data_IF_777644118214
#
_entry.id   IF_777644118214
#
_cell.length_a   1.000
_cell.length_b   1.000
_cell.length_c   1.000
_cell.angle_alpha   90.00
_cell.angle_beta   90.00
_cell.angle_gamma   90.00
#
_symmetry.space_group_name_H-M   'P 1'
#
loop_
_entity.id
_entity.type
_entity.pdbx_description
1 polymer ?
#
# COMPACT_ATOMS: atom_id res chain seq x y z
N UNK A 1 17.49 8.30 -0.46
CA UNK A 1 16.25 8.77 -0.21
C UNK A 1 16.53 10.14 0.21
N UNK A 2 16.39 10.33 1.40
CA UNK A 2 16.40 11.55 2.30
C UNK A 2 17.12 12.73 2.34
N UNK A 3 18.19 13.10 1.40
CA UNK A 3 19.19 13.93 0.97
C UNK A 3 18.61 14.26 -0.10
N UNK A 4 18.13 13.87 -1.04
CA UNK A 4 17.01 13.74 -2.34
C UNK A 4 15.68 14.74 -1.93
N UNK A 5 15.09 14.18 -1.12
CA UNK A 5 13.97 14.64 -0.26
C UNK A 5 14.24 15.81 0.02
N UNK A 6 15.30 16.10 0.98
CA UNK A 6 15.57 17.98 1.40
C UNK A 6 16.28 18.83 0.26
N UNK A 7 16.66 17.83 -1.02
CA UNK A 7 17.06 19.01 -1.91
C UNK A 7 15.64 19.48 -2.43
N UNK A 8 14.83 18.62 -2.77
CA UNK A 8 13.30 18.48 -3.15
C UNK A 8 12.40 19.75 -2.40
N UNK A 9 12.22 19.78 -1.11
CA UNK A 9 11.99 20.58 -0.11
C UNK A 9 12.29 21.82 -0.04
N UNK A 10 14.27 21.77 -0.26
CA UNK A 10 14.80 23.30 -0.65
C UNK A 10 14.56 23.87 -2.37
N UNK A 11 14.12 23.09 -3.20
CA UNK A 11 13.72 23.75 -4.33
C UNK A 11 11.95 23.86 -4.26
N UNK A 12 11.29 24.10 -2.86
CA UNK A 12 9.82 24.38 -3.30
C UNK A 12 9.01 23.05 -3.68
N UNK A 13 9.13 21.95 -3.30
CA UNK A 13 8.42 20.97 -3.46
C UNK A 13 7.67 20.87 -2.15
N UNK A 14 6.19 20.72 -2.40
CA UNK A 14 5.23 20.54 -1.61
C UNK A 14 4.88 19.63 -1.08
N UNK A 15 4.93 18.00 -1.85
CA UNK A 15 4.40 16.75 -1.87
C UNK A 15 5.25 16.27 -2.42
N UNK A 16 6.08 15.27 -1.64
CA UNK A 16 7.08 13.86 -2.52
C UNK A 16 6.27 12.78 -2.29
N UNK A 17 6.12 11.62 -3.57
CA UNK A 17 5.46 10.24 -3.40
C UNK A 17 6.80 9.39 -2.75
N UNK A 18 6.90 8.51 -2.26
CA UNK A 18 7.80 7.82 -1.96
C UNK A 18 7.15 6.26 -2.83
N UNK A 19 7.34 6.03 -3.62
CA UNK A 19 7.09 4.77 -4.49
C UNK A 19 8.44 3.59 -4.72
N UNK A 20 7.94 2.37 -4.71
CA UNK A 20 8.96 1.13 -4.79
C UNK A 20 7.89 0.15 -5.13
N UNK A 21 8.60 -0.84 -5.79
CA UNK A 21 8.74 -1.96 -5.66
C UNK A 21 7.73 -2.83 -4.48
N UNK A 22 8.12 -3.00 -3.68
CA UNK A 22 7.59 -3.39 -2.01
C UNK A 22 8.09 -2.60 -0.82
N UNK A 23 7.59 -1.19 -0.78
CA UNK A 23 7.62 0.03 0.25
C UNK A 23 7.83 -0.70 1.32
N UNK A 24 6.92 -1.92 1.29
CA UNK A 24 6.69 -2.63 2.86
C UNK A 24 8.29 -3.23 2.93
N UNK A 25 8.86 -3.84 2.48
CA UNK A 25 10.57 -4.56 2.48
C UNK A 25 11.67 -3.26 2.98
N UNK A 26 11.24 -2.09 2.66
CA UNK A 26 12.32 -1.01 2.73
C UNK A 26 13.05 -1.75 4.11
N UNK A 27 14.57 -1.81 3.78
CA UNK A 27 15.48 -2.02 4.81
C UNK A 27 16.54 -1.54 5.26
N UNK A 28 17.46 -0.37 5.34
CA UNK A 28 18.89 0.33 5.44
C UNK A 28 19.30 0.10 6.48
N UNK A 29 19.86 -0.73 6.38
CA UNK A 29 20.72 -1.46 7.90
C UNK A 29 19.95 -1.20 9.17
N UNK A 30 18.82 -2.53 8.94
CA UNK A 30 17.97 -2.69 10.10
C UNK A 30 16.45 -1.40 9.87
N UNK A 31 16.92 -0.25 9.52
CA UNK A 31 15.84 0.58 9.63
C UNK A 31 14.78 0.52 8.64
N UNK A 32 13.58 0.36 9.01
CA UNK A 32 11.98 0.36 8.15
C UNK A 32 11.68 1.62 7.53
N UNK A 33 10.39 1.32 7.17
CA UNK A 33 9.69 2.43 6.60
C UNK A 33 9.22 3.90 7.61
N UNK A 34 9.49 3.13 8.47
CA UNK A 34 8.32 3.90 9.57
C UNK A 34 9.60 4.31 10.25
N UNK A 35 10.85 4.05 10.15
CA UNK A 35 12.23 5.02 10.48
C UNK A 35 12.50 6.20 9.23
N UNK A 36 12.66 5.38 7.95
CA UNK A 36 12.59 6.55 6.61
C UNK A 36 11.50 7.40 7.00
N UNK A 37 10.30 7.54 7.27
CA UNK A 37 9.74 8.41 7.54
C UNK A 37 9.76 9.36 8.42
N UNK A 38 10.00 8.90 9.25
CA UNK A 38 10.52 10.19 10.75
C UNK A 38 12.17 10.56 10.53
N UNK A 39 12.77 10.08 9.33
CA UNK A 39 14.12 10.57 9.26
C UNK A 39 13.85 12.05 8.35
N UNK A 40 12.84 11.23 7.18
CA UNK A 40 12.18 12.69 6.52
C UNK A 40 11.37 13.81 6.90
N UNK A 41 10.52 13.38 7.69
CA UNK A 41 9.61 14.50 8.48
C UNK A 41 10.82 15.27 9.37
N UNK A 42 11.82 14.90 10.38
CA UNK A 42 12.70 15.58 10.24
C UNK A 42 13.79 16.48 9.74
N UNK A 43 14.27 15.98 9.14
CA UNK A 43 15.27 16.73 8.12
C UNK A 43 14.63 17.62 6.85
N UNK A 44 13.41 17.82 6.88
CA UNK A 44 12.71 18.69 6.10
C UNK A 44 11.35 19.69 7.25
N UNK A 45 11.60 19.46 8.49
CA UNK A 45 11.02 20.43 9.34
C UNK A 45 10.89 22.23 9.14
N UNK A 46 11.76 22.40 9.01
CA UNK A 46 12.22 24.01 8.90
C UNK A 46 12.54 24.37 6.97
N UNK A 47 12.27 23.17 6.61
CA UNK A 47 12.52 23.61 4.95
C UNK A 47 11.45 24.15 4.42
N UNK A 48 11.07 25.39 4.99
CA UNK A 48 9.57 25.81 4.01
C UNK A 48 9.64 27.73 4.35
N UNK A 49 9.19 28.38 3.59
CA UNK A 49 9.10 29.90 3.67
C UNK A 49 8.35 30.25 5.12
N UNK A 50 8.56 31.61 5.32
CA UNK A 50 7.50 32.39 6.05
C UNK A 50 6.00 32.11 6.07
N UNK A 51 5.04 31.82 6.53
CA UNK A 51 3.91 31.40 6.47
C UNK A 51 3.54 30.18 5.72
N UNK A 52 4.51 29.01 5.02
CA UNK A 52 4.10 28.27 4.08
C UNK A 52 4.14 27.27 5.19
N UNK A 53 3.31 26.05 4.52
CA UNK A 53 3.35 24.26 5.38
C UNK A 53 4.51 23.56 4.32
N UNK A 54 5.13 22.97 5.30
CA UNK A 54 6.40 21.78 5.48
C UNK A 54 6.38 21.10 4.10
N UNK A 55 6.63 20.40 3.05
CA UNK A 55 6.89 19.49 2.76
C UNK A 55 6.07 18.16 3.37
N UNK A 56 5.26 17.65 2.43
CA UNK A 56 4.72 16.19 3.01
C UNK A 56 4.82 15.09 1.83
N UNK A 57 4.77 14.16 2.62
CA UNK A 57 5.30 12.74 2.39
C UNK A 57 3.79 11.75 2.17
N UNK A 58 3.67 11.57 0.88
CA UNK A 58 2.74 10.50 0.14
C UNK A 58 3.38 9.05 -0.10
N UNK A 59 2.45 8.24 1.15
CA UNK A 59 3.01 6.68 0.86
C UNK A 59 2.62 6.29 -0.13
N UNK A 60 3.20 5.10 -1.26
CA UNK A 60 2.44 4.79 -2.50
C UNK A 60 2.22 3.37 -2.50
N UNK A 61 1.73 2.46 -2.96
CA UNK A 61 0.80 1.16 -2.68
C UNK A 61 1.75 0.54 -1.40
N UNK A 62 0.89 -0.01 -0.44
CA UNK A 62 1.77 -0.77 0.57
C UNK A 62 0.69 -2.05 0.77
N UNK A 63 1.69 -2.99 0.98
CA UNK A 63 0.63 -4.15 1.24
C UNK A 63 -0.21 -4.30 2.63
N UNK A 64 -0.92 -4.83 3.13
CA UNK A 64 -1.57 -5.00 4.28
C UNK A 64 -0.87 -5.53 4.98
N UNK A 65 -0.40 -6.14 5.22
CA UNK A 65 0.60 -6.98 6.29
C UNK A 65 1.70 -6.31 6.47
N UNK A 66 1.98 -5.21 6.23
CA UNK A 66 3.45 -4.52 5.91
C UNK A 66 3.00 -3.01 6.43
N UNK A 67 1.41 -2.68 7.13
CA UNK A 67 1.28 -1.77 7.92
C UNK A 67 1.29 -2.24 9.65
N UNK A 68 2.34 -1.70 9.71
CA UNK A 68 2.50 -1.79 11.27
C UNK A 68 1.91 -1.11 12.37
N UNK A 69 1.51 -1.36 13.55
CA UNK A 69 0.63 -0.35 14.36
C UNK A 69 1.66 1.06 14.87
N UNK A 70 3.24 0.85 14.69
CA UNK A 70 4.34 2.09 14.92
C UNK A 70 3.87 2.61 13.83
N UNK A 71 3.96 2.27 12.56
CA UNK A 71 3.52 3.30 11.32
C UNK A 71 2.67 3.69 11.20
N UNK A 72 1.30 3.44 11.75
CA UNK A 72 0.08 3.85 11.73
C UNK A 72 -0.30 5.15 13.44
N UNK A 73 0.46 4.95 13.98
CA UNK A 73 1.19 5.66 15.41
C UNK A 73 1.70 7.05 14.55
N UNK A 74 2.60 6.71 14.03
CA UNK A 74 3.28 8.08 13.32
C UNK A 74 2.92 8.55 12.58
N UNK A 75 1.43 7.93 11.07
CA UNK A 75 0.49 8.16 10.48
C UNK A 75 -0.15 9.79 11.25
N UNK A 76 -0.80 9.24 12.41
CA UNK A 76 -1.18 9.68 13.07
C UNK A 76 -1.44 10.81 13.73
N UNK A 77 0.30 11.19 13.88
CA UNK A 77 1.27 11.86 14.96
C UNK A 77 1.61 13.23 13.88
N UNK A 78 1.96 13.14 12.37
CA UNK A 78 2.67 13.34 12.04
C UNK A 78 1.79 14.88 11.30
N UNK A 79 0.56 15.28 11.83
CA UNK A 79 -0.13 16.36 11.62
C UNK A 79 -0.28 16.35 9.99
N UNK A 80 -0.73 15.53 9.23
CA UNK A 80 -0.97 15.58 7.82
C UNK A 80 0.37 15.99 7.19
N UNK A 81 1.76 15.98 7.53
CA UNK A 81 3.33 15.91 7.01
C UNK A 81 3.26 14.44 6.43
N UNK A 82 2.49 13.33 6.68
CA UNK A 82 2.41 12.11 6.29
C UNK A 82 0.81 12.22 5.44
N UNK A 83 0.75 12.20 4.44
CA UNK A 83 -0.70 12.09 3.69
C UNK A 83 -1.03 11.27 4.27
N UNK A 84 -2.91 11.63 4.74
CA UNK A 84 -3.75 10.89 5.34
C UNK A 84 -4.15 10.18 4.54
N UNK A 85 -3.69 9.17 3.99
CA UNK A 85 -3.83 8.34 2.41
C UNK A 85 -2.95 7.10 2.62
N UNK A 86 -3.74 5.99 2.08
CA UNK A 86 -3.27 4.68 1.88
C UNK A 86 -3.74 4.04 0.61
N UNK A 87 -3.13 3.43 -0.10
CA UNK A 87 -3.12 2.42 -0.86
C UNK A 87 -2.74 1.30 -0.81
N UNK A 88 -4.16 0.22 -0.58
CA UNK A 88 -3.56 -0.96 0.26
C UNK A 88 -4.51 -1.79 -0.70
N UNK A 89 -3.76 -2.30 -2.27
CA UNK A 89 -4.35 -3.72 -2.83
C UNK A 89 -5.19 -4.60 -2.07
N UNK A 90 -6.21 -5.00 -2.33
CA UNK A 90 -7.60 -5.84 -1.36
C UNK A 90 -7.05 -7.11 -2.22
N UNK A 91 -7.61 -6.92 -3.64
CA UNK A 91 -7.81 -7.82 -4.92
C UNK A 91 -9.16 -8.35 -5.19
N UNK A 92 -9.65 -9.20 -3.44
CA UNK A 92 -11.31 -9.86 -3.71
C UNK A 92 -11.41 -9.71 -2.30
N UNK A 93 -12.90 -9.41 -1.89
CA UNK A 93 -13.49 -9.29 -0.67
C UNK A 93 -13.56 -10.62 -0.12
N UNK A 94 -13.16 -11.93 -1.33
CA UNK A 94 -13.86 -13.10 -0.71
C UNK A 94 -12.63 -13.87 -0.05
N UNK A 95 -12.59 -14.55 0.98
CA UNK A 95 -11.29 -15.26 1.74
C UNK A 95 -10.61 -16.51 0.85
N UNK A 96 -12.05 -16.80 0.20
CA UNK A 96 -11.75 -18.10 -0.98
C UNK A 96 -10.91 -18.08 -2.70
N UNK A 97 -11.37 -16.53 -2.80
CA UNK A 97 -10.39 -15.89 -4.10
C UNK A 97 -9.04 -15.34 -3.57
N UNK A 98 -8.98 -15.01 -2.40
CA UNK A 98 -7.78 -14.58 -1.96
C UNK A 98 -6.81 -15.26 -1.45
N UNK A 99 -6.94 -16.83 -1.40
CA UNK A 99 -6.32 -17.75 -1.31
C UNK A 99 -6.40 -18.59 -2.13
N UNK A 100 -6.86 -18.28 -3.20
CA UNK A 100 -6.64 -18.87 -4.68
C UNK A 100 -5.64 -17.76 -5.32
N UNK A 101 -5.49 -16.68 -4.90
CA UNK A 101 -4.71 -15.85 -5.81
C UNK A 101 -3.49 -15.50 -4.31
N UNK A 102 -3.23 -16.69 -4.13
CA UNK A 102 -1.78 -16.87 -2.78
C UNK A 102 -2.08 -15.74 -2.52
N UNK A 103 -2.72 -15.26 -1.60
CA UNK A 103 -2.77 -13.45 -0.68
C UNK A 103 -2.40 -14.35 1.05
N UNK A 104 -1.47 -13.68 1.48
CA UNK A 104 -0.76 -13.89 2.79
C UNK A 104 -2.03 -13.44 3.82
N UNK A 105 -3.10 -13.06 3.54
CA UNK A 105 -3.55 -12.55 4.77
C UNK A 105 -5.60 -12.74 3.82
N UNK A 106 -6.51 -12.42 4.88
CA UNK A 106 -7.83 -12.99 4.46
C UNK A 106 -8.52 -11.28 4.46
N UNK A 107 -10.18 -11.66 4.13
CA UNK A 107 -11.18 -11.08 3.83
C UNK A 107 -11.18 -10.03 5.63
N UNK A 108 -11.19 -10.36 6.66
CA UNK A 108 -11.33 -10.65 7.98
C UNK A 108 -10.33 -9.72 8.29
N UNK A 109 -9.01 -9.97 7.93
CA UNK A 109 -8.21 -9.61 8.63
C UNK A 109 -7.37 -8.37 7.91
N UNK A 110 -8.16 -8.05 6.14
CA UNK A 110 -8.36 -6.76 5.55
C UNK A 110 -9.16 -6.13 6.64
N UNK A 111 -10.32 -6.36 6.95
CA UNK A 111 -11.45 -5.59 7.26
C UNK A 111 -11.23 -4.66 9.00
N UNK A 112 -10.31 -5.77 9.94
CA UNK A 112 -9.50 -5.41 10.63
C UNK A 112 -8.79 -4.38 10.51
N UNK A 113 -7.86 -4.27 9.41
CA UNK A 113 -7.10 -3.48 9.85
C UNK A 113 -7.69 -2.18 9.61
N UNK A 114 -8.31 -2.06 8.14
CA UNK A 114 -9.47 -1.19 8.12
C UNK A 114 -10.10 -0.36 9.24
N UNK A 115 -10.58 -0.93 9.80
CA UNK A 115 -11.18 -0.72 11.30
C UNK A 115 -10.22 -0.19 11.67
N UNK A 116 -9.16 -0.31 12.15
CA UNK A 116 -7.53 -0.15 13.26
C UNK A 116 -7.51 1.28 12.12
N UNK A 117 -7.58 1.44 11.23
CA UNK A 117 -6.38 2.87 10.60
C UNK A 117 -7.61 3.90 10.41
N UNK A 118 -8.95 4.07 10.23
CA UNK A 118 -10.01 4.68 10.55
C UNK A 118 -10.77 5.03 12.17
N UNK A 119 -9.65 4.29 13.03
CA UNK A 119 -10.02 4.31 14.42
C UNK A 119 -8.25 5.52 15.04
N UNK A 120 -7.26 4.92 14.09
CA UNK A 120 -6.30 5.54 15.15
C UNK A 120 -6.13 6.79 13.86
N UNK A 121 -6.83 7.14 12.34
CA UNK A 121 -5.97 8.28 11.89
C UNK A 121 -7.49 8.72 11.62
N UNK A 122 -8.16 9.58 12.16
CA UNK A 122 -9.22 10.38 11.59
C UNK A 122 -9.35 11.35 10.08
N UNK A 123 -10.48 10.91 9.44
CA UNK A 123 -9.97 11.16 7.94
C UNK A 123 -9.14 10.19 6.83
N UNK A 124 -8.51 9.34 7.35
CA UNK A 124 -7.75 8.60 6.30
C UNK A 124 -8.85 8.35 5.37
N UNK A 125 -7.93 8.33 4.07
CA UNK A 125 -8.26 8.11 2.18
C UNK A 125 -7.70 7.22 2.34
N UNK A 126 -8.34 5.99 2.45
CA UNK A 126 -8.41 4.27 1.77
C UNK A 126 -8.23 4.10 0.33
N UNK A 127 -7.84 4.19 -0.39
CA UNK A 127 -7.82 3.42 -2.08
C UNK A 127 -7.48 2.05 -1.97
N UNK A 128 -7.96 1.24 -3.16
CA UNK A 128 -7.66 -0.33 -3.44
C UNK A 128 -7.45 -0.42 -4.90
N UNK A 129 -7.48 -1.70 -5.09
CA UNK A 129 -7.30 -2.65 -6.28
C UNK A 129 -7.84 -3.74 -5.94
N UNK A 130 -9.71 -4.19 -6.99
CA UNK A 130 -10.34 -4.92 -6.66
C UNK A 130 -9.83 -5.55 -8.34
N UNK A 131 -9.59 -7.04 -8.15
CA UNK A 131 -9.93 -8.31 -9.43
C UNK A 131 -11.36 -8.40 -9.49
N UNK A 132 -12.26 -8.38 -10.20
CA UNK A 132 -13.38 -9.09 -10.73
C UNK A 132 -13.79 -10.08 -12.10
N UNK A 133 -14.34 -11.07 -11.63
CA UNK A 133 -14.06 -11.97 -12.64
C UNK A 133 -13.04 -13.20 -13.03
N UNK A 134 -11.92 -13.26 -11.68
CA UNK A 134 -11.16 -14.17 -11.76
C UNK A 134 -11.50 -15.63 -11.57
N UNK A 135 -10.65 -16.20 -12.29
CA UNK A 135 -11.08 -18.01 -12.48
C UNK A 135 -11.21 -18.74 -11.41
N UNK A 136 -12.93 -19.04 -11.36
CA UNK A 136 -13.39 -19.28 -10.13
C UNK A 136 -14.51 -18.71 -9.23
N UNK A 137 -14.46 -17.32 -9.36
CA UNK A 137 -15.43 -17.11 -8.57
C UNK A 137 -16.37 -16.71 -8.99
N UNK A 138 -17.50 -16.67 -7.58
CA UNK A 138 -18.55 -17.28 -7.56
C UNK A 138 -19.23 -15.67 -7.92
N UNK A 139 -20.66 -16.05 -7.77
CA UNK A 139 -21.89 -14.66 -7.65
C UNK A 139 -21.69 -14.26 -5.82
N UNK A 140 -21.61 -15.25 -5.25
CA UNK A 140 -21.11 -15.01 -3.92
C UNK A 140 -20.16 -14.74 -3.04
N UNK A 141 -19.57 -14.84 -3.74
CA UNK A 141 -17.51 -14.50 -3.76
C UNK A 141 -17.82 -12.92 -4.15
N UNK A 142 -18.44 -12.50 -5.07
CA UNK A 142 -18.38 -10.92 -5.61
C UNK A 142 -19.10 -10.54 -4.83
N UNK A 143 -20.62 -11.14 -4.14
CA UNK A 143 -21.26 -10.62 -2.78
C UNK A 143 -20.43 -9.85 -1.91
N UNK A 144 -19.44 -10.62 -1.19
CA UNK A 144 -18.78 -11.05 -0.18
C UNK A 144 -17.30 -9.88 -0.33
N UNK A 145 -17.16 -9.66 -1.52
CA UNK A 145 -16.12 -8.23 -2.31
C UNK A 145 -17.18 -7.08 -2.27
N UNK A 146 -18.22 -7.34 -2.91
CA UNK A 146 -19.35 -5.69 -2.34
C UNK A 146 -19.61 -5.57 -0.81
N UNK A 147 -19.86 -6.39 -0.22
CA UNK A 147 -20.06 -6.56 1.38
C UNK A 147 -18.99 -5.51 2.03
N UNK A 148 -17.95 -5.84 1.42
CA UNK A 148 -16.46 -5.37 2.25
C UNK A 148 -15.94 -4.12 1.85
N UNK A 149 -16.48 -3.98 0.51
CA UNK A 149 -16.22 -2.83 -0.19
C UNK A 149 -17.24 -1.98 0.63
N UNK A 150 -18.13 -1.97 0.85
CA UNK A 150 -19.09 -0.83 1.54
C UNK A 150 -18.96 -0.99 2.67
N UNK A 151 -18.31 -1.51 3.62
CA UNK A 151 -18.15 -1.59 4.88
C UNK A 151 -16.92 -0.92 5.03
N UNK A 152 -15.66 -1.04 4.05
CA UNK A 152 -14.28 -0.36 3.91
C UNK A 152 -14.67 1.33 4.32
N UNK A 153 -15.64 1.43 2.94
CA UNK A 153 -15.85 3.20 2.52
C UNK A 153 -14.53 3.80 1.50
N UNK A 154 -13.77 3.14 1.06
CA UNK A 154 -12.94 3.39 -0.01
C UNK A 154 -13.39 4.70 -0.54
N UNK A 155 -12.11 5.45 -0.48
CA UNK A 155 -12.11 6.86 -1.28
C UNK A 155 -12.12 6.72 -2.71
N UNK A 156 -11.28 5.57 -3.24
CA UNK A 156 -11.20 4.87 -4.74
C UNK A 156 -11.07 3.75 -4.58
N UNK A 157 -11.77 2.64 -5.72
CA UNK A 157 -11.44 1.68 -6.06
C UNK A 157 -10.71 1.66 -7.79
N UNK A 158 -9.79 0.81 -7.98
CA UNK A 158 -9.47 0.76 -9.42
C UNK A 158 -9.79 -1.05 -9.67
N UNK A 159 -10.99 -1.21 -10.18
CA UNK A 159 -11.66 -2.21 -11.01
C UNK A 159 -10.37 -2.73 -11.85
N UNK A 160 -10.20 -3.93 -11.93
CA UNK A 160 -9.38 -4.85 -13.18
C UNK A 160 -9.88 -5.88 -13.12
N UNK A 161 -9.68 -6.32 -14.52
CA UNK A 161 -10.43 -7.56 -14.95
C UNK A 161 -8.99 -8.70 -15.22
N UNK A 162 -8.95 -10.20 -15.07
CA UNK A 162 -7.74 -10.78 -15.11
C UNK A 162 -7.63 -10.67 -16.36
N UNK A 163 -6.09 -10.82 -16.30
CA UNK A 163 -5.19 -10.38 -17.56
C UNK A 163 -5.08 -12.55 -17.91
N UNK A 164 -5.54 -13.19 -18.98
CA UNK A 164 -4.99 -14.09 -19.67
C UNK A 164 -3.98 -14.20 -19.82
N UNK A 165 -3.05 -14.37 -19.16
CA UNK A 165 -1.37 -14.56 -19.28
C UNK A 165 -1.65 -16.25 -19.80
N UNK A 166 -1.09 -16.36 -20.89
CA UNK A 166 -1.00 -18.13 -21.28
C UNK A 166 0.46 -18.28 -20.07
N UNK A 167 -0.16 -19.29 -19.75
CA UNK A 167 0.91 -19.64 -18.74
C UNK A 167 1.97 -20.28 -19.69
N UNK A 168 3.58 -19.97 -19.30
CA UNK A 168 4.46 -19.78 -19.82
C UNK A 168 4.65 -21.25 -19.99
N UNK A 169 4.34 -21.62 -21.56
CA UNK A 169 4.75 -23.79 -21.52
C UNK A 169 6.17 -23.63 -20.87
N UNK A 170 6.05 -24.78 -20.07
CA UNK A 170 7.24 -25.24 -19.73
C UNK A 170 8.24 -25.62 -20.50
N UNK A 171 9.50 -24.99 -20.07
CA UNK A 171 10.82 -25.41 -21.08
C UNK A 171 10.47 -26.68 -20.81
N UNK A 172 10.39 -27.53 -22.09
CA UNK A 172 10.79 -29.40 -22.22
C UNK A 172 12.53 -29.07 -21.71
N UNK A 173 12.53 -29.78 -20.92
CA UNK A 173 14.03 -30.11 -20.13
C UNK A 173 15.32 -30.59 -21.44
N UNK A 174 15.82 -29.62 -21.53
CA UNK A 174 16.67 -29.46 -22.30
C UNK A 174 17.82 -30.66 -21.76
N UNK A 175 18.26 -31.49 -22.49
CA UNK A 175 18.92 -33.25 -22.55
C UNK A 175 20.27 -32.87 -22.14
N UNK A 176 21.05 -32.35 -21.28
CA UNK A 176 22.19 -32.28 -21.27
C UNK A 176 23.19 -33.43 -22.29
N UNK A 177 23.60 -33.13 -23.23
CA UNK A 177 24.27 -34.41 -23.59
C UNK A 177 25.66 -34.79 -22.60
N UNK A 178 25.39 -36.53 -22.66
CA UNK A 178 26.68 -36.55 -21.97
C UNK A 178 27.93 -36.84 -22.62
N UNK A 179 28.91 -36.23 -21.77
CA UNK A 179 30.00 -36.85 -22.23
C UNK A 179 30.46 -38.18 -21.54
#
# INVERSE_FOLDING_TARGET
VVAEAVALAESGVREVVLTGINLGSYDDGGADLTDLCRRLLAATADLHGAGEPPCRFRIGSIEPMDVTGEFVSLLAEADGRICRHLHLPLQSGSSRVLREMARPYDAHEFRQLADFLRASVPSIALTTDIIVGFPGETDEDFEDTCALVRHVGFSKIHVFTPSERERPRPLAPTRCPRR
#
